data_IF_128416213642
#
_entry.id   IF_128416213642
#
_cell.length_a   1.000
_cell.length_b   1.000
_cell.length_c   1.000
_cell.angle_alpha   90.00
_cell.angle_beta   90.00
_cell.angle_gamma   90.00
#
_symmetry.space_group_name_H-M   'P 1'
#
loop_
_entity.id
_entity.type
_entity.pdbx_description
1 polymer ?
#
# COMPACT_ATOMS: atom_id res chain seq x y z
N UNK A 1 -33.42 50.81 -21.20
CA UNK A 1 -33.02 50.47 -20.19
C UNK A 1 -33.21 49.57 -19.37
N UNK A 2 -34.13 48.40 -19.29
CA UNK A 2 -34.23 47.42 -19.31
C UNK A 2 -33.80 45.50 -19.41
N UNK A 3 -33.19 46.17 -20.87
CA UNK A 3 -32.97 44.26 -21.46
C UNK A 3 -31.15 44.31 -21.45
N UNK A 4 -30.86 44.91 -21.39
CA UNK A 4 -29.47 44.80 -21.22
C UNK A 4 -28.68 44.19 -19.62
N UNK A 5 -29.43 44.32 -18.32
CA UNK A 5 -29.20 43.94 -17.22
C UNK A 5 -29.10 42.42 -17.01
N UNK A 6 -30.29 41.92 -17.90
CA UNK A 6 -30.84 40.47 -17.96
C UNK A 6 -29.77 39.53 -18.96
N UNK A 7 -28.78 40.02 -19.87
CA UNK A 7 -27.97 38.91 -20.54
C UNK A 7 -26.84 38.31 -19.17
N UNK A 8 -26.39 39.01 -18.70
CA UNK A 8 -25.67 39.21 -17.50
C UNK A 8 -25.65 38.18 -16.57
N UNK A 9 -26.73 37.96 -16.06
CA UNK A 9 -27.26 37.14 -15.14
C UNK A 9 -27.43 35.57 -15.38
N UNK A 10 -27.93 35.65 -16.98
CA UNK A 10 -28.43 34.05 -17.21
C UNK A 10 -27.06 33.34 -17.69
N UNK A 11 -25.89 33.71 -17.74
CA UNK A 11 -24.45 33.28 -17.85
C UNK A 11 -24.12 33.04 -17.07
N UNK A 12 -24.41 33.09 -15.60
CA UNK A 12 -24.26 32.81 -14.23
C UNK A 12 -24.64 31.69 -13.79
N UNK A 13 -25.67 31.54 -14.20
CA UNK A 13 -26.41 30.02 -13.48
C UNK A 13 -26.06 28.80 -14.19
N UNK A 14 -25.20 28.82 -15.54
CA UNK A 14 -25.02 27.94 -16.15
C UNK A 14 -23.60 27.03 -15.73
N UNK A 15 -22.89 27.78 -14.43
CA UNK A 15 -21.96 27.09 -13.98
C UNK A 15 -22.13 26.90 -12.46
N UNK A 16 -23.25 26.68 -12.33
CA UNK A 16 -23.72 26.37 -10.64
C UNK A 16 -23.57 24.75 -10.25
N UNK A 17 -23.35 23.64 -11.57
CA UNK A 17 -23.11 22.46 -11.32
C UNK A 17 -21.93 22.34 -11.91
N UNK A 18 -20.61 21.85 -11.12
CA UNK A 18 -19.36 20.97 -11.65
C UNK A 18 -18.32 21.76 -10.13
N UNK A 19 -19.14 21.78 -8.95
CA UNK A 19 -18.02 21.20 -7.74
C UNK A 19 -17.99 20.48 -7.69
N UNK A 20 -16.85 19.87 -8.46
CA UNK A 20 -15.49 18.74 -8.12
C UNK A 20 -15.50 19.06 -6.31
N UNK A 21 -16.05 18.16 -5.93
CA UNK A 21 -15.54 18.13 -4.32
C UNK A 21 -14.01 18.01 -4.60
N UNK A 22 -13.46 18.44 -4.53
CA UNK A 22 -11.72 18.72 -3.86
C UNK A 22 -11.71 17.94 -2.50
N UNK A 23 -12.23 16.70 -2.36
CA UNK A 23 -11.56 15.92 -0.97
C UNK A 23 -9.81 16.11 -1.37
N UNK A 24 -9.22 17.18 -0.17
CA UNK A 24 -8.24 16.93 -0.51
C UNK A 24 -6.94 16.22 -0.37
N UNK A 25 -6.44 15.84 -1.70
CA UNK A 25 -5.17 14.85 -1.86
C UNK A 25 -4.39 14.88 -1.15
N UNK A 26 -4.47 14.44 0.64
CA UNK A 26 -3.32 14.83 1.26
C UNK A 26 -2.21 14.02 0.70
N UNK A 27 -1.63 14.69 0.53
CA UNK A 27 -0.05 14.70 0.11
C UNK A 27 0.67 13.88 0.90
N UNK A 28 0.64 11.98 1.14
CA UNK A 28 0.74 11.69 1.82
C UNK A 28 3.23 11.38 2.05
N UNK A 29 3.22 11.91 1.29
CA UNK A 29 4.71 12.34 1.04
C UNK A 29 5.85 12.31 2.21
N UNK A 30 6.46 11.37 2.84
CA UNK A 30 7.16 11.81 3.77
C UNK A 30 6.50 10.96 5.35
N UNK A 31 5.09 10.22 5.19
CA UNK A 31 4.80 9.19 6.23
C UNK A 31 5.11 8.31 5.72
N UNK A 32 5.32 7.78 6.46
CA UNK A 32 6.67 5.97 6.76
C UNK A 32 5.08 5.06 7.76
N UNK A 33 4.95 3.83 7.11
CA UNK A 33 4.49 3.23 7.64
C UNK A 33 5.44 1.41 8.13
N UNK A 34 5.78 1.07 9.27
CA UNK A 34 6.18 0.14 9.63
C UNK A 34 5.35 -1.24 9.53
N UNK A 35 5.91 -2.40 8.49
CA UNK A 35 5.15 -3.41 8.31
C UNK A 35 6.11 -4.48 9.16
N UNK A 36 5.22 -5.11 9.46
CA UNK A 36 6.18 -6.34 11.17
C UNK A 36 5.46 -7.49 10.31
N UNK A 37 7.04 -8.23 10.10
CA UNK A 37 6.75 -9.51 9.47
C UNK A 37 7.14 -10.84 10.42
N UNK A 38 6.85 -12.14 10.18
CA UNK A 38 7.37 -12.90 10.94
C UNK A 38 8.61 -13.57 10.37
N UNK A 39 9.53 -14.06 11.51
CA UNK A 39 10.65 -14.93 10.85
C UNK A 39 10.46 -16.20 11.19
N UNK A 40 9.59 -16.62 11.59
CA UNK A 40 8.97 -18.03 11.33
C UNK A 40 8.79 -19.11 10.06
N UNK A 41 9.51 -20.09 9.41
CA UNK A 41 9.22 -20.76 8.41
C UNK A 41 8.77 -21.68 8.33
N UNK A 42 8.37 -22.10 9.25
CA UNK A 42 7.95 -23.57 9.40
C UNK A 42 6.71 -23.21 11.20
N UNK A 43 5.61 -24.23 10.52
CA UNK A 43 4.44 -24.38 11.73
C UNK A 43 4.81 -25.15 12.74
N UNK A 44 5.40 -24.90 14.20
CA UNK A 44 5.40 -25.33 14.95
C UNK A 44 6.22 -26.34 15.01
N UNK A 45 5.43 -27.75 15.76
CA UNK A 45 6.00 -29.43 15.82
C UNK A 45 5.42 -29.86 14.58
N UNK A 46 4.70 -29.52 13.52
CA UNK A 46 3.79 -30.18 12.57
C UNK A 46 5.34 -29.90 11.19
N UNK A 47 6.32 -28.69 11.72
CA UNK A 47 7.55 -28.46 10.56
C UNK A 47 6.80 -28.37 9.12
N UNK A 48 5.59 -27.98 9.02
CA UNK A 48 5.41 -27.43 7.66
C UNK A 48 5.66 -26.14 7.57
N UNK A 49 5.94 -25.78 6.37
CA UNK A 49 6.48 -24.65 5.53
C UNK A 49 5.63 -23.82 5.09
N UNK A 50 5.64 -22.35 6.26
CA UNK A 50 4.58 -20.87 6.59
C UNK A 50 5.61 -19.87 6.49
N UNK A 51 4.92 -18.86 6.34
CA UNK A 51 5.27 -17.76 6.89
C UNK A 51 4.55 -16.45 6.57
N UNK A 52 4.37 -15.04 6.24
CA UNK A 52 3.72 -14.08 6.00
C UNK A 52 3.09 -14.28 4.48
N UNK A 53 1.72 -13.79 4.80
CA UNK A 53 0.76 -14.61 3.39
C UNK A 53 0.50 -13.57 2.29
N UNK A 54 0.92 -14.17 1.00
CA UNK A 54 1.41 -13.44 0.23
C UNK A 54 0.13 -11.64 -0.52
N UNK A 55 -0.88 -11.89 -0.39
CA UNK A 55 -2.15 -11.28 -0.39
C UNK A 55 -2.35 -10.38 0.10
N UNK A 56 -1.71 -10.75 1.88
CA UNK A 56 -2.67 -9.76 2.44
C UNK A 56 -1.38 -8.99 2.74
N UNK A 57 -0.03 -8.68 2.04
CA UNK A 57 1.26 -7.44 2.02
C UNK A 57 0.94 -7.05 0.54
N UNK A 58 0.70 -7.76 -0.63
CA UNK A 58 0.74 -7.66 -1.80
C UNK A 58 -0.54 -6.05 -2.31
N UNK A 59 -1.38 -6.71 -1.81
CA UNK A 59 -2.45 -5.39 -1.90
C UNK A 59 -2.78 -4.31 -0.93
N UNK A 60 -2.55 -4.19 0.25
CA UNK A 60 -2.19 -2.96 1.06
C UNK A 60 -1.14 -2.48 0.52
N UNK A 61 0.10 -3.07 -0.02
CA UNK A 61 1.30 -2.40 -0.09
C UNK A 61 1.07 -1.58 -1.42
N UNK A 62 0.27 -1.88 -2.34
CA UNK A 62 -0.35 -1.16 -3.92
C UNK A 62 -1.02 -0.33 -3.42
N UNK A 63 -1.88 -0.04 -2.41
CA UNK A 63 -2.77 0.53 -2.27
C UNK A 63 -1.75 1.73 -1.58
N UNK A 64 -1.17 1.62 -0.73
CA UNK A 64 -0.21 2.37 0.20
C UNK A 64 0.70 3.64 -0.49
N UNK A 65 0.98 2.17 -1.76
CA UNK A 65 2.40 3.22 -2.23
C UNK A 65 1.71 4.13 -3.40
N UNK A 66 0.50 3.42 -3.68
CA UNK A 66 0.15 4.73 -5.05
C UNK A 66 -0.86 5.31 -4.06
N UNK A 67 -0.58 5.58 -2.92
CA UNK A 67 -1.53 6.90 -2.18
C UNK A 67 -0.74 7.64 -1.62
N UNK A 68 0.88 6.79 -1.68
CA UNK A 68 1.97 8.18 -1.48
C UNK A 68 2.77 7.81 -0.05
N UNK A 69 2.26 6.97 0.37
CA UNK A 69 3.45 6.11 1.76
C UNK A 69 4.36 5.88 1.47
N UNK A 70 5.32 5.74 2.46
CA UNK A 70 6.53 5.00 2.24
C UNK A 70 6.69 3.85 2.91
N UNK A 71 6.31 2.72 2.87
CA UNK A 71 7.12 1.30 3.89
C UNK A 71 8.57 1.16 4.09
N UNK A 72 8.57 0.57 5.30
CA UNK A 72 9.83 0.43 6.14
C UNK A 72 9.44 -1.03 6.59
N UNK A 73 10.35 -2.18 6.66
CA UNK A 73 9.73 -3.52 7.41
C UNK A 73 10.69 -4.12 8.35
N UNK A 74 10.22 -4.39 9.63
CA UNK A 74 10.86 -5.31 10.58
C UNK A 74 10.32 -6.97 10.26
N UNK A 75 11.34 -7.69 10.78
CA UNK A 75 10.87 -8.83 11.50
C UNK A 75 11.97 -9.28 12.89
N UNK A 76 11.74 -10.37 13.71
CA UNK A 76 12.23 -10.42 14.69
C UNK A 76 13.64 -10.91 14.50
N UNK A 77 14.00 -11.79 13.03
CA UNK A 77 15.29 -12.55 12.90
C UNK A 77 16.15 -10.62 11.76
N UNK A 78 15.12 -9.90 11.53
CA UNK A 78 15.15 -9.20 10.31
C UNK A 78 15.91 -9.90 8.79
N UNK A 79 16.50 -9.61 7.79
CA UNK A 79 16.61 -10.37 6.65
C UNK A 79 15.45 -10.40 5.83
N UNK A 80 15.55 -11.85 5.19
CA UNK A 80 14.92 -11.75 4.28
C UNK A 80 13.25 -12.60 5.14
N UNK A 81 12.13 -12.00 5.26
CA UNK A 81 10.75 -12.65 5.85
C UNK A 81 10.33 -13.91 5.25
N UNK A 82 10.19 -15.14 5.53
CA UNK A 82 9.65 -16.28 4.85
C UNK A 82 8.27 -15.67 4.02
N UNK A 83 7.57 -16.30 3.07
CA UNK A 83 6.74 -16.01 2.61
C UNK A 83 5.88 -17.29 2.50
N UNK A 84 4.67 -17.68 3.16
CA UNK A 84 3.96 -18.80 2.91
C UNK A 84 3.84 -19.42 1.79
N UNK A 85 4.39 -20.81 1.07
CA UNK A 85 4.60 -21.10 -0.53
C UNK A 85 3.29 -21.45 -0.47
N UNK A 86 1.97 -22.23 0.84
CA UNK A 86 1.09 -22.16 0.01
C UNK A 86 -0.04 -20.96 -0.74
N UNK A 87 0.23 -19.69 -0.15
CA UNK A 87 0.22 -18.41 -0.46
C UNK A 87 0.00 -18.17 -1.60
N UNK A 88 1.65 -17.95 -2.20
CA UNK A 88 2.48 -18.18 -3.36
C UNK A 88 1.44 -18.78 -4.29
N UNK A 89 1.03 -20.04 -4.55
CA UNK A 89 0.61 -21.08 -4.90
C UNK A 89 -1.14 -20.73 -5.16
N UNK A 90 -1.61 -20.25 -4.42
CA UNK A 90 -2.90 -20.28 -4.33
C UNK A 90 -3.42 -18.44 -5.13
N UNK A 91 -2.20 -18.02 -5.14
CA UNK A 91 -2.65 -16.65 -5.72
C UNK A 91 -1.43 -16.36 -7.09
N UNK A 92 -0.92 -17.30 -7.57
CA UNK A 92 -0.53 -17.24 -8.57
C UNK A 92 -1.10 -16.50 -9.98
N UNK A 93 -2.70 -16.86 -10.29
CA UNK A 93 -2.91 -15.89 -11.30
C UNK A 93 -3.37 -14.51 -11.13
N UNK A 94 -3.14 -14.15 -9.73
CA UNK A 94 -3.58 -12.55 -8.86
C UNK A 94 -2.77 -11.52 -9.85
N UNK A 95 -3.16 -10.46 -10.26
CA UNK A 95 -1.89 -9.75 -11.17
C UNK A 95 -1.13 -9.09 -10.50
N UNK A 96 -1.53 -8.01 -8.73
CA UNK A 96 -1.32 -7.60 -7.79
C UNK A 96 0.02 -8.61 -7.05
N UNK A 97 -0.20 -9.60 -6.97
CA UNK A 97 0.61 -10.35 -6.39
C UNK A 97 1.73 -10.89 -7.40
N UNK A 98 1.61 -11.06 -8.91
CA UNK A 98 2.51 -11.46 -9.64
C UNK A 98 3.29 -9.84 -9.78
N UNK A 99 2.75 -9.03 -10.17
CA UNK A 99 3.34 -7.71 -9.84
C UNK A 99 4.21 -7.70 -8.06
N UNK A 100 3.85 -7.64 -7.57
CA UNK A 100 4.47 -7.63 -5.88
C UNK A 100 5.37 -8.31 -5.85
N UNK A 101 5.89 -9.67 -6.59
CA UNK A 101 6.69 -10.50 -6.52
C UNK A 101 7.97 -10.42 -7.60
N UNK A 102 7.41 -9.28 -8.76
CA UNK A 102 8.22 -9.12 -9.77
C UNK A 102 9.02 -7.74 -9.73
N UNK A 103 8.15 -6.62 -8.26
CA UNK A 103 8.59 -5.45 -8.23
C UNK A 103 9.89 -5.35 -7.75
N UNK A 104 11.06 -4.83 -7.91
CA UNK A 104 12.49 -5.21 -6.76
C UNK A 104 11.89 -3.92 -6.21
N UNK A 105 11.62 -3.00 -5.57
CA UNK A 105 11.06 -2.37 -4.45
C UNK A 105 10.12 -3.12 -3.43
N UNK A 106 9.15 -3.66 -3.88
CA UNK A 106 7.92 -4.40 -2.92
C UNK A 106 9.23 -5.40 -2.84
N UNK A 107 9.98 -5.99 -3.90
CA UNK A 107 10.98 -7.31 -3.05
C UNK A 107 11.69 -6.97 -2.04
N UNK A 108 12.25 -5.86 -2.33
CA UNK A 108 12.87 -5.15 -1.50
C UNK A 108 12.49 -4.85 0.20
N UNK A 109 11.01 -4.86 0.28
CA UNK A 109 10.52 -4.77 1.99
C UNK A 109 10.68 -6.17 2.43
N UNK A 110 10.44 -7.41 1.91
CA UNK A 110 10.21 -8.50 2.31
C UNK A 110 11.69 -9.31 2.60
N UNK A 111 12.99 -9.02 1.70
CA UNK A 111 13.95 -9.31 1.43
C UNK A 111 15.39 -8.53 2.45
N UNK A 112 15.06 -7.54 2.88
CA UNK A 112 15.63 -6.46 3.69
C UNK A 112 14.98 -6.29 5.28
N UNK A 113 14.10 -6.94 5.61
CA UNK A 113 13.61 -6.92 7.02
C UNK A 113 14.84 -5.98 8.23
N UNK A 114 14.49 -5.09 8.60
CA UNK A 114 15.06 -4.67 9.85
C UNK A 114 14.87 -5.43 11.00
N UNK A 115 15.78 -5.51 12.40
CA UNK A 115 15.38 -6.41 13.27
C UNK A 115 14.64 -4.87 14.29
N UNK A 116 13.79 -5.31 15.27
CA UNK A 116 13.44 -4.57 16.37
C UNK A 116 14.29 -3.26 16.77
N UNK A 117 15.39 -3.71 17.14
CA UNK A 117 16.29 -2.61 17.64
C UNK A 117 17.01 -1.83 16.49
N UNK A 118 16.63 -2.16 15.39
CA UNK A 118 17.35 -1.21 14.29
C UNK A 118 16.26 0.13 14.08
N UNK A 119 14.79 0.06 14.45
CA UNK A 119 13.56 0.76 14.54
C UNK A 119 13.58 2.07 15.68
N UNK A 120 13.49 3.24 15.23
CA UNK A 120 12.90 4.29 16.14
C UNK A 120 11.56 4.38 16.03
N UNK A 121 10.81 3.83 16.94
CA UNK A 121 9.38 3.91 17.55
C UNK A 121 8.89 5.79 16.69
N UNK A 122 10.08 6.86 17.04
CA UNK A 122 9.54 7.87 17.62
C UNK A 122 8.61 8.15 18.73
#
# INVERSE_FOLDING_TARGET
>A
MLRFLYFCQLLCVLMHSAQSESGTTQNNMGKKILVILTSADKMGDTGKPTGWYLPELAHPYKDLVDAGFELDSVSPKGGKAPVDPGSVKDFAADPICQWFQSDAKAQALVDNTKTPDQINPR
#
